data_IF_840616436406
#
_entry.id   IF_840616436406
#
_cell.length_a   1.000
_cell.length_b   1.000
_cell.length_c   1.000
_cell.angle_alpha   90.00
_cell.angle_beta   90.00
_cell.angle_gamma   90.00
#
_symmetry.space_group_name_H-M   'P 1'
#
loop_
_entity.id
_entity.type
_entity.pdbx_description
1 polymer ?
#
# COMPACT_ATOMS: atom_id res chain seq x y z
N UNK A 1 -8.03 -8.41 -21.07
CA UNK A 1 -8.74 -6.87 -20.51
C UNK A 1 -8.25 -5.77 -19.41
N UNK A 2 -7.86 -4.99 -19.47
CA UNK A 2 -7.07 -3.89 -18.44
C UNK A 2 -8.79 -3.80 -17.78
N UNK A 3 -8.55 -4.17 -16.61
CA UNK A 3 -9.47 -3.50 -15.37
C UNK A 3 -9.22 -1.85 -14.98
N UNK A 4 -8.20 -1.41 -15.25
CA UNK A 4 -7.88 -0.30 -14.57
C UNK A 4 -8.28 0.71 -15.35
N UNK A 5 -9.34 0.78 -16.21
CA UNK A 5 -9.99 2.30 -16.50
C UNK A 5 -10.85 2.79 -15.73
N UNK A 6 -11.02 2.12 -15.07
CA UNK A 6 -12.23 2.51 -13.82
C UNK A 6 -11.51 2.53 -12.40
N UNK A 7 -11.31 4.10 -12.23
CA UNK A 7 -10.99 3.89 -11.15
C UNK A 7 -11.86 5.09 -10.26
N UNK A 8 -12.25 5.26 -8.81
CA UNK A 8 -12.90 5.61 -8.21
C UNK A 8 -12.37 6.56 -6.91
N UNK A 9 -13.41 7.44 -6.64
CA UNK A 9 -12.07 8.25 -5.46
C UNK A 9 -12.23 8.10 -4.12
N UNK A 10 -11.48 7.96 -3.84
CA UNK A 10 -11.17 7.91 -2.47
C UNK A 10 -10.91 8.66 -1.54
N UNK A 11 -11.47 9.41 -0.82
CA UNK A 11 -11.41 10.89 0.14
C UNK A 11 -11.04 11.64 -0.92
N UNK A 12 -9.96 12.41 -0.22
CA UNK A 12 -9.85 13.54 -1.22
C UNK A 12 -8.14 12.59 -2.05
N UNK A 13 -7.67 12.09 -1.89
CA UNK A 13 -6.74 11.62 -2.70
C UNK A 13 -6.54 11.02 -3.88
N UNK A 14 -5.75 10.05 -4.42
CA UNK A 14 -5.33 9.54 -5.55
C UNK A 14 -6.62 8.86 -5.85
N UNK A 15 -7.42 8.52 -7.02
CA UNK A 15 -8.67 7.46 -7.19
C UNK A 15 -7.99 6.49 -7.21
N UNK A 16 -8.87 5.27 -6.69
CA UNK A 16 -8.10 3.61 -6.66
C UNK A 16 -9.32 2.86 -7.69
N UNK A 17 -8.30 1.90 -8.04
CA UNK A 17 -8.75 0.53 -8.81
C UNK A 17 -10.56 0.24 -8.42
N UNK A 18 -11.15 -0.85 -9.26
CA UNK A 18 -12.29 -0.85 -8.14
C UNK A 18 -11.84 -2.42 -7.30
N UNK A 19 -10.95 -2.75 -7.85
CA UNK A 19 -10.05 -4.07 -6.75
C UNK A 19 -8.92 -3.56 -5.95
N UNK A 20 -9.17 -4.08 -4.91
CA UNK A 20 -8.46 -3.86 -3.74
C UNK A 20 -7.60 -5.07 -3.63
N UNK A 21 -5.98 -4.96 -3.72
CA UNK A 21 -5.14 -5.87 -3.64
C UNK A 21 -4.87 -6.48 -1.99
N UNK A 22 -5.67 -7.47 -1.26
CA UNK A 22 -5.54 -8.03 -0.04
C UNK A 22 -3.82 -8.27 0.35
N UNK A 23 -3.14 -7.88 1.39
CA UNK A 23 -1.43 -8.53 1.97
C UNK A 23 -1.70 -9.61 2.52
N UNK A 24 -2.64 -9.87 3.79
CA UNK A 24 -2.34 -10.73 5.04
C UNK A 24 -1.80 -12.22 4.78
N UNK A 25 -2.17 -12.87 3.50
CA UNK A 25 -2.04 -14.30 3.17
C UNK A 25 -0.24 -14.22 2.12
N UNK A 26 0.08 -13.34 1.70
CA UNK A 26 1.04 -12.72 0.72
C UNK A 26 2.59 -12.52 1.09
N UNK A 27 2.68 -13.09 2.48
CA UNK A 27 3.77 -13.06 3.36
C UNK A 27 5.16 -13.94 3.14
N UNK A 28 5.19 -14.70 2.88
CA UNK A 28 5.91 -15.77 2.19
C UNK A 28 7.08 -15.77 1.46
N UNK A 29 7.25 -15.01 0.82
CA UNK A 29 8.88 -14.38 0.52
C UNK A 29 8.47 -12.50 0.12
N UNK A 30 9.65 -12.72 -0.67
CA UNK A 30 9.87 -11.10 -1.21
C UNK A 30 9.53 -11.29 -2.58
N UNK A 31 9.99 -12.88 -3.16
CA UNK A 31 9.83 -12.96 -4.71
C UNK A 31 7.51 -13.13 -4.73
N UNK A 32 7.55 -13.81 -4.02
CA UNK A 32 5.66 -13.98 -3.70
C UNK A 32 4.82 -12.83 -4.36
N UNK A 33 5.18 -11.79 -2.99
CA UNK A 33 4.83 -10.54 -2.46
C UNK A 33 5.57 -9.32 -4.19
N UNK A 34 6.28 -9.25 -4.42
CA UNK A 34 6.86 -9.00 -5.90
C UNK A 34 5.96 -9.21 -6.78
N UNK A 35 5.63 -10.86 -7.05
CA UNK A 35 5.11 -11.47 -8.54
C UNK A 35 3.72 -10.87 -8.39
N UNK A 36 2.77 -11.21 -6.91
CA UNK A 36 1.73 -10.71 -6.95
C UNK A 36 1.26 -8.89 -7.11
N UNK A 37 2.03 -7.74 -6.76
CA UNK A 37 1.96 -6.83 -6.80
C UNK A 37 2.32 -6.15 -8.45
N UNK A 38 3.38 -7.10 -9.16
CA UNK A 38 3.81 -6.89 -10.49
C UNK A 38 2.41 -7.05 -11.12
N UNK A 39 1.91 -8.40 -10.76
CA UNK A 39 0.76 -9.04 -11.99
C UNK A 39 -0.22 -7.98 -11.43
N UNK A 40 -0.98 -7.52 -10.01
CA UNK A 40 -1.58 -6.42 -9.85
C UNK A 40 -1.37 -5.50 -10.97
N UNK A 41 -1.21 -5.24 -10.84
CA UNK A 41 -0.75 -3.28 -11.76
C UNK A 41 -0.91 -3.78 -13.47
N UNK A 42 -0.45 -4.93 -13.77
CA UNK A 42 -0.42 -4.62 -15.52
C UNK A 42 -2.43 -5.59 -15.32
N UNK A 43 -3.06 -5.67 -14.13
CA UNK A 43 -4.44 -6.14 -14.56
C UNK A 43 -5.49 -4.48 -14.27
N UNK A 44 -4.18 -3.73 -13.79
CA UNK A 44 -5.25 -2.61 -13.27
C UNK A 44 -5.07 -2.10 -12.03
N UNK A 45 -4.23 -2.76 -11.02
CA UNK A 45 -5.06 -2.61 -9.43
C UNK A 45 -4.12 -1.88 -8.81
N UNK A 46 -3.93 -0.53 -8.57
CA UNK A 46 -3.75 0.46 -7.97
C UNK A 46 -3.44 0.19 -6.75
N UNK A 47 -4.82 0.08 -6.05
CA UNK A 47 -4.90 -0.27 -4.67
C UNK A 47 -4.31 -1.37 -3.26
N UNK A 48 -3.68 -0.95 -2.55
CA UNK A 48 -3.10 -1.96 -1.46
C UNK A 48 -3.53 -1.89 -0.57
N UNK A 49 -3.69 -3.11 0.46
CA UNK A 49 -4.76 -2.97 1.58
C UNK A 49 -3.63 -4.00 2.80
N UNK A 50 -3.20 -3.50 3.19
CA UNK A 50 -1.90 -4.45 4.58
C UNK A 50 -2.26 -3.88 6.28
N UNK A 51 -1.67 -4.11 7.04
CA UNK A 51 -1.90 -3.81 8.59
C UNK A 51 -0.76 -4.51 8.88
N UNK A 52 -0.31 -3.66 10.18
CA UNK A 52 0.84 -4.04 11.04
C UNK A 52 1.21 -5.32 11.38
N UNK A 53 0.26 -5.86 11.72
CA UNK A 53 -0.49 -7.19 12.05
C UNK A 53 -0.07 -8.46 11.08
N UNK A 54 0.27 -7.92 10.05
CA UNK A 54 0.03 -8.59 8.85
C UNK A 54 1.56 -9.41 8.47
N UNK A 55 2.23 -10.09 9.61
CA UNK A 55 3.64 -10.77 9.56
C UNK A 55 4.62 -9.39 8.91
N UNK A 56 5.64 -9.75 8.14
CA UNK A 56 5.99 -9.17 7.07
C UNK A 56 5.70 -8.12 6.14
N UNK A 57 4.19 -8.27 5.93
CA UNK A 57 3.76 -7.11 4.54
C UNK A 57 4.24 -6.02 4.16
N UNK A 58 3.99 -4.94 5.84
CA UNK A 58 4.46 -3.75 5.55
C UNK A 58 6.29 -3.48 4.34
N UNK A 59 7.19 -4.85 5.29
CA UNK A 59 8.36 -4.62 4.50
C UNK A 59 8.32 -5.14 3.17
N UNK A 60 7.51 -5.99 3.16
CA UNK A 60 7.82 -6.93 1.80
C UNK A 60 7.04 -5.96 0.17
N UNK A 61 5.89 -5.28 1.00
CA UNK A 61 5.67 -4.66 0.01
C UNK A 61 6.53 -3.34 0.05
N UNK A 62 7.06 -2.74 0.93
CA UNK A 62 7.76 -1.71 0.67
C UNK A 62 8.91 -1.90 -0.34
N UNK A 63 10.31 -3.29 -0.30
CA UNK A 63 10.47 -3.84 -0.99
C UNK A 63 10.01 -3.65 -2.57
N UNK A 64 8.83 -4.66 -2.57
CA UNK A 64 8.52 -4.84 -3.65
C UNK A 64 8.19 -3.69 -5.11
N UNK A 65 7.55 -2.63 -4.22
CA UNK A 65 7.64 -1.15 -5.01
C UNK A 65 8.88 -0.83 -5.78
N UNK A 66 9.67 -0.85 -4.25
CA UNK A 66 11.08 0.04 -4.47
C UNK A 66 11.85 -0.97 -5.96
N UNK A 67 11.43 -2.30 -5.91
CA UNK A 67 12.17 -3.56 -7.27
C UNK A 67 11.14 -2.96 -8.60
N UNK A 68 9.78 -2.38 -8.46
CA UNK A 68 9.46 -2.39 -9.21
C UNK A 68 9.49 -0.73 -9.93
N UNK A 69 9.79 -0.06 -9.14
CA UNK A 69 10.59 1.19 -9.87
C UNK A 69 11.54 0.81 -10.33
N UNK A 70 12.60 0.68 -9.94
CA UNK A 70 13.69 -0.21 -10.46
C UNK A 70 13.93 -0.75 -11.83
N UNK A 71 13.29 -1.99 -11.62
CA UNK A 71 13.22 -3.06 -13.02
C UNK A 71 12.41 -2.62 -13.43
N UNK A 72 10.96 -2.44 -13.63
CA UNK A 72 10.02 -1.79 -14.51
C UNK A 72 9.27 -0.43 -14.86
N UNK A 73 10.29 0.59 -14.13
CA UNK A 73 9.95 2.14 -14.29
C UNK A 73 8.59 2.64 -14.13
N UNK A 74 7.87 1.41 -13.00
CA UNK A 74 6.65 2.05 -11.98
C UNK A 74 6.89 2.91 -10.74
N UNK A 75 6.70 3.84 -10.88
CA UNK A 75 7.16 5.14 -9.61
C UNK A 75 6.03 4.23 -8.84
N UNK A 76 6.53 4.47 -7.28
CA UNK A 76 5.75 4.02 -6.34
C UNK A 76 4.48 5.17 -6.20
N UNK A 77 4.55 6.20 -6.71
CA UNK A 77 3.42 7.52 -6.88
C UNK A 77 1.96 6.54 -7.44
N UNK A 78 1.90 5.37 -8.41
CA UNK A 78 1.32 4.84 -8.97
C UNK A 78 0.47 3.98 -8.06
N UNK A 79 0.70 3.91 -6.69
CA UNK A 79 -0.06 3.36 -5.63
C UNK A 79 -0.55 3.71 -4.47
N UNK A 80 -1.47 3.33 -3.97
CA UNK A 80 -2.09 3.59 -3.00
C UNK A 80 -2.75 2.74 -1.82
N UNK A 81 -2.25 3.12 -0.83
CA UNK A 81 -2.03 2.21 0.43
C UNK A 81 -3.00 2.16 1.49
N UNK A 82 -3.92 1.39 1.87
CA UNK A 82 -4.52 1.51 2.94
C UNK A 82 -3.95 0.52 4.23
N UNK A 83 -3.25 1.41 5.05
CA UNK A 83 -3.24 0.34 6.21
C UNK A 83 -3.94 1.07 7.63
N UNK A 84 -3.85 0.32 8.59
CA UNK A 84 -4.51 0.31 9.74
C UNK A 84 -3.59 0.85 10.90
N UNK A 85 -4.21 1.42 11.57
CA UNK A 85 -3.58 1.44 13.33
C UNK A 85 -4.04 0.82 14.45
N UNK A 86 -3.86 0.46 15.12
CA UNK A 86 -4.52 -0.08 16.41
C UNK A 86 -5.28 1.00 17.17
N UNK A 87 -6.72 1.35 17.38
CA UNK A 87 -7.94 1.94 18.16
C UNK A 87 -7.10 2.18 19.38
N UNK A 88 -5.91 2.31 20.18
CA UNK A 88 -5.82 2.28 21.41
C UNK A 88 -4.69 3.21 21.71
N UNK A 89 -4.85 3.81 22.73
CA UNK A 89 -4.00 4.75 23.55
C UNK A 89 -4.40 6.21 22.72
N UNK A 90 -3.73 7.47 23.24
CA UNK A 90 -3.65 8.52 22.70
C UNK A 90 -3.97 8.96 21.28
N UNK A 91 -3.88 10.06 20.81
CA UNK A 91 -2.99 10.68 19.20
C UNK A 91 -1.89 10.69 19.01
N UNK A 92 -1.03 11.09 20.59
CA UNK A 92 0.56 10.83 20.22
C UNK A 92 1.00 9.07 19.92
N UNK A 93 0.35 8.08 20.68
CA UNK A 93 0.28 7.11 20.56
C UNK A 93 0.06 6.61 18.71
N UNK A 94 -1.18 7.28 18.55
CA UNK A 94 -1.63 6.78 17.03
C UNK A 94 -0.46 7.48 16.11
N UNK A 95 -0.24 8.67 16.14
CA UNK A 95 1.03 9.33 15.44
C UNK A 95 2.39 9.17 15.33
N UNK A 96 2.23 8.11 16.74
CA UNK A 96 3.95 7.51 16.27
C UNK A 96 4.10 6.02 15.55
N UNK A 97 2.71 4.97 15.62
CA UNK A 97 2.38 4.09 15.35
C UNK A 97 2.53 4.24 13.74
N UNK A 98 1.82 4.89 13.35
CA UNK A 98 1.93 5.59 11.57
C UNK A 98 3.36 5.84 11.25
N UNK A 99 4.11 6.89 11.70
CA UNK A 99 5.05 6.91 11.68
C UNK A 99 6.14 5.84 11.78
N UNK A 100 5.80 5.13 12.65
CA UNK A 100 6.51 3.47 12.12
C UNK A 100 6.27 3.18 10.90
N UNK A 101 5.19 2.44 10.83
CA UNK A 101 4.55 1.91 9.59
C UNK A 101 5.41 2.54 8.33
N UNK A 102 5.50 3.79 7.85
CA UNK A 102 6.01 4.59 7.05
C UNK A 102 7.63 4.61 7.24
N UNK A 103 8.62 4.22 7.97
CA UNK A 103 9.82 3.88 8.17
C UNK A 103 10.02 2.48 7.94
N UNK A 104 9.16 1.60 8.15
CA UNK A 104 9.08 0.33 7.45
C UNK A 104 9.00 -0.01 6.21
N UNK A 105 8.57 0.85 5.76
CA UNK A 105 7.31 0.71 4.34
C UNK A 105 8.87 1.27 3.31
N UNK A 106 9.08 2.49 3.88
CA UNK A 106 10.59 3.43 3.33
C UNK A 106 9.75 3.64 1.97
N UNK A 107 8.54 4.26 2.13
CA UNK A 107 8.03 4.67 0.84
C UNK A 107 7.38 6.46 1.40
N UNK A 108 6.86 6.88 0.14
CA UNK A 108 6.76 8.48 0.43
C UNK A 108 5.43 8.90 1.25
N UNK A 109 5.51 9.73 2.12
CA UNK A 109 4.75 9.92 3.33
C UNK A 109 3.60 10.29 2.03
N UNK A 110 3.44 10.58 1.13
CA UNK A 110 1.74 10.87 0.28
C UNK A 110 1.32 9.73 -0.46
N UNK A 111 2.10 9.01 -0.04
CA UNK A 111 1.56 7.45 -0.89
C UNK A 111 0.36 6.92 0.57
N UNK A 112 0.65 7.02 1.67
CA UNK A 112 0.23 6.84 3.39
C UNK A 112 -0.67 7.52 3.79
N UNK A 113 -0.15 8.93 3.46
CA UNK A 113 -0.83 9.91 4.25
C UNK A 113 -2.59 10.29 3.78
N UNK A 114 -2.59 10.27 2.35
CA UNK A 114 -3.96 10.59 1.77
C UNK A 114 -4.62 10.01 2.22
N UNK A 115 -4.43 8.56 2.52
CA UNK A 115 -5.46 7.43 3.07
C UNK A 115 -6.08 7.34 4.62
N UNK A 116 -4.77 7.74 5.19
CA UNK A 116 -5.20 8.57 6.52
C UNK A 116 -6.09 9.46 7.08
N UNK A 117 -5.70 10.61 6.02
CA UNK A 117 -6.47 11.59 5.83
C UNK A 117 -7.75 11.77 4.86
N UNK A 118 -8.53 10.41 4.27
CA UNK A 118 -10.01 9.74 3.91
C UNK A 118 -10.32 9.40 5.33
N UNK A 119 -9.70 8.82 5.99
CA UNK A 119 -10.77 8.30 7.07
C UNK A 119 -10.89 8.94 8.07
N UNK A 120 -10.36 10.08 8.68
CA UNK A 120 -10.48 11.21 9.43
C UNK A 120 -11.69 12.28 8.70
#
# INVERSE_FOLDING_TARGET
>A
MIINSQKRSFGKGAKVSLFTLGTMRATESLEKMYNIIKNAYYVGINHIETAPSYGDAESLIGKSLKKLAIEENISEKNWVITNKVLPKGDFEFLKNNFKKTTEIMVLHKEVIIKILNAKI
#
